data_IF_543557250083
#
_entry.id   IF_543557250083
#
_cell.length_a   1.000
_cell.length_b   1.000
_cell.length_c   1.000
_cell.angle_alpha   90.00
_cell.angle_beta   90.00
_cell.angle_gamma   90.00
#
_symmetry.space_group_name_H-M   'P 1'
#
loop_
_entity.id
_entity.type
_entity.pdbx_description
1 polymer ?
#
# COMPACT_ATOMS: atom_id res chain seq x y z
N UNK A 1 -19.89 -3.48 -14.72
CA UNK A 1 -18.12 -3.58 -14.37
C UNK A 1 -18.01 -4.31 -13.01
N UNK A 2 -17.17 -5.09 -12.81
CA UNK A 2 -16.69 -5.55 -11.56
C UNK A 2 -16.77 -4.92 -10.15
N UNK A 3 -16.76 -3.49 -10.79
CA UNK A 3 -16.86 -2.56 -9.43
C UNK A 3 -18.06 -1.95 -8.92
N UNK A 4 -18.40 -1.37 -8.06
CA UNK A 4 -19.70 -0.81 -7.91
C UNK A 4 -19.48 0.68 -7.48
N UNK A 5 -19.77 1.75 -8.20
CA UNK A 5 -19.76 3.30 -7.50
C UNK A 5 -20.58 3.26 -6.05
N UNK A 6 -19.69 3.84 -5.47
CA UNK A 6 -21.02 4.04 -3.84
C UNK A 6 -20.52 5.68 -3.61
N UNK A 7 -21.44 6.14 -2.83
CA UNK A 7 -21.29 7.58 -2.05
C UNK A 7 -20.49 6.98 -0.41
N UNK A 8 -20.10 7.91 0.15
CA UNK A 8 -19.68 8.19 1.40
C UNK A 8 -20.30 6.85 2.37
N UNK A 9 -21.55 6.63 2.34
CA UNK A 9 -21.99 6.08 2.79
C UNK A 9 -22.15 4.63 2.43
N UNK A 10 -21.53 4.28 1.76
CA UNK A 10 -21.71 3.04 1.02
C UNK A 10 -22.78 2.36 0.50
N UNK A 11 -23.67 3.58 0.01
CA UNK A 11 -25.05 2.92 -0.96
C UNK A 11 -24.57 3.29 -2.59
N UNK A 12 -24.85 2.71 -3.13
CA UNK A 12 -24.59 2.83 -5.10
C UNK A 12 -25.42 4.30 -5.04
N UNK A 13 -24.03 4.89 -6.02
CA UNK A 13 -24.14 5.87 -6.45
C UNK A 13 -23.30 5.87 -7.74
N UNK A 14 -23.79 6.39 -8.75
CA UNK A 14 -23.21 6.89 -10.49
C UNK A 14 -22.02 7.78 -10.10
N UNK A 15 -22.15 8.54 -9.01
CA UNK A 15 -21.71 10.21 -8.83
C UNK A 15 -20.76 9.62 -7.69
N UNK A 16 -20.75 8.86 -7.59
CA UNK A 16 -19.96 8.95 -5.73
C UNK A 16 -18.56 8.87 -6.03
N UNK A 17 -17.74 9.24 -4.72
CA UNK A 17 -16.56 9.75 -4.96
C UNK A 17 -15.95 7.93 -3.82
N UNK A 18 -16.06 7.10 -4.11
CA UNK A 18 -15.84 5.76 -3.70
C UNK A 18 -15.91 5.02 -4.88
N UNK A 19 -15.29 3.20 -4.82
CA UNK A 19 -15.52 2.43 -5.70
C UNK A 19 -15.13 1.24 -4.54
N UNK A 20 -16.32 0.43 -4.23
CA UNK A 20 -15.90 -1.05 -3.86
C UNK A 20 -15.24 -1.90 -5.01
N UNK A 21 -14.51 -2.60 -4.64
CA UNK A 21 -13.38 -3.26 -5.49
C UNK A 21 -12.78 -4.25 -4.69
N UNK A 22 -12.16 -5.56 -5.05
CA UNK A 22 -12.21 -6.18 -4.68
C UNK A 22 -11.90 -6.80 -3.51
N UNK A 23 -11.15 -7.80 -2.86
CA UNK A 23 -11.73 -8.47 -1.34
C UNK A 23 -10.79 -8.57 -0.71
N UNK A 24 -10.41 -8.27 0.46
CA UNK A 24 -9.51 -8.37 1.40
C UNK A 24 -9.57 -8.55 2.91
N UNK A 25 -8.72 -9.55 3.50
CA UNK A 25 -9.41 -9.29 5.04
C UNK A 25 -9.43 -8.12 5.79
N UNK A 26 -10.46 -7.58 6.79
CA UNK A 26 -10.29 -6.36 7.19
C UNK A 26 -10.85 -6.53 8.92
N UNK A 27 -12.17 -6.67 8.97
CA UNK A 27 -12.95 -6.72 10.23
C UNK A 27 -12.61 -8.13 11.22
N UNK A 28 -12.22 -8.18 12.25
CA UNK A 28 -12.26 -9.36 13.18
C UNK A 28 -13.53 -10.38 13.25
N UNK A 29 -13.23 -11.30 13.45
CA UNK A 29 -14.82 -12.48 13.24
C UNK A 29 -15.50 -12.68 14.18
N UNK A 30 -16.75 -12.47 14.60
CA UNK A 30 -17.55 -12.24 15.41
C UNK A 30 -17.56 -13.35 16.37
N UNK A 31 -17.70 -13.31 17.58
CA UNK A 31 -17.67 -14.19 18.56
C UNK A 31 -18.85 -15.40 18.45
N UNK A 32 -19.85 -14.94 17.88
CA UNK A 32 -20.51 -16.16 17.58
C UNK A 32 -19.87 -17.13 15.71
N UNK A 33 -19.74 -16.30 15.17
CA UNK A 33 -19.08 -17.62 14.05
C UNK A 33 -17.63 -18.59 14.47
N UNK A 34 -18.07 -19.39 13.63
CA UNK A 34 -17.23 -20.71 14.25
C UNK A 34 -16.79 -21.20 12.67
N UNK A 35 -15.68 -20.83 12.45
CA UNK A 35 -14.41 -21.93 11.52
C UNK A 35 -15.00 -23.51 11.53
N UNK A 36 -15.09 -23.67 10.34
CA UNK A 36 -15.90 -24.78 9.88
C UNK A 36 -14.93 -26.14 9.61
N UNK A 37 -13.44 -25.23 8.97
CA UNK A 37 -12.52 -26.14 8.99
C UNK A 37 -11.38 -25.92 9.42
N UNK A 38 -10.38 -26.47 9.75
CA UNK A 38 -9.10 -26.14 10.63
C UNK A 38 -7.97 -26.14 9.39
N UNK A 39 -8.62 -26.39 8.07
CA UNK A 39 -7.80 -25.93 7.02
C UNK A 39 -8.26 -25.43 6.16
N UNK A 40 -8.04 -24.20 5.50
CA UNK A 40 -8.50 -23.17 4.36
C UNK A 40 -8.87 -24.14 3.15
N UNK A 41 -10.09 -23.69 2.25
CA UNK A 41 -10.24 -24.02 1.28
C UNK A 41 -9.45 -24.21 0.07
N UNK A 42 -9.47 -24.13 -1.24
CA UNK A 42 -8.82 -24.14 -2.57
C UNK A 42 -8.22 -22.54 -2.71
N UNK A 43 -9.11 -21.31 -2.63
CA UNK A 43 -9.00 -20.02 -2.49
C UNK A 43 -7.90 -19.27 -1.10
N UNK A 44 -7.50 -20.36 -0.99
CA UNK A 44 -6.95 -19.74 0.67
C UNK A 44 -7.38 -19.23 1.68
N UNK A 45 -8.40 -19.13 1.69
CA UNK A 45 -9.84 -18.75 2.91
C UNK A 45 -10.45 -19.77 3.52
N UNK A 46 -10.53 -19.75 5.22
CA UNK A 46 -11.54 -20.43 6.22
C UNK A 46 -12.77 -19.93 5.92
N UNK A 47 -13.93 -20.82 5.70
CA UNK A 47 -15.37 -20.75 5.61
C UNK A 47 -15.86 -20.79 7.17
N UNK A 48 -16.78 -19.68 7.79
CA UNK A 48 -17.27 -19.33 8.94
C UNK A 48 -18.45 -20.01 8.48
N UNK A 49 -19.37 -20.00 9.61
CA UNK A 49 -20.62 -20.72 10.22
C UNK A 49 -21.70 -19.86 9.08
N UNK A 50 -21.33 -18.49 9.53
CA UNK A 50 -22.25 -17.72 8.89
C UNK A 50 -22.34 -17.79 7.02
N UNK A 51 -21.60 -18.03 6.71
CA UNK A 51 -21.20 -18.70 5.34
C UNK A 51 -20.07 -17.38 4.54
N UNK A 52 -19.65 -16.73 5.33
CA UNK A 52 -18.45 -15.82 4.80
C UNK A 52 -16.70 -16.31 4.91
N UNK A 53 -16.13 -15.66 4.53
CA UNK A 53 -15.06 -16.64 4.41
C UNK A 53 -13.82 -15.45 5.29
N UNK A 54 -12.71 -16.19 5.78
CA UNK A 54 -11.81 -15.74 6.63
C UNK A 54 -10.72 -16.27 6.61
N UNK A 55 -9.43 -14.61 6.71
CA UNK A 55 -8.37 -15.06 6.60
C UNK A 55 -7.52 -15.48 8.09
N UNK A 56 -6.45 -16.05 8.44
CA UNK A 56 -5.86 -16.18 9.54
C UNK A 56 -4.73 -15.31 9.60
N UNK A 57 -4.79 -14.08 10.96
CA UNK A 57 -3.32 -13.22 11.23
C UNK A 57 -2.50 -13.90 11.40
N UNK A 58 -1.28 -13.36 11.94
CA UNK A 58 -0.50 -13.29 12.31
C UNK A 58 -0.36 -13.69 13.85
N UNK A 59 -1.76 -13.27 14.75
CA UNK A 59 -1.80 -13.13 16.17
C UNK A 59 -2.63 -14.64 16.04
N UNK A 60 -3.06 -15.68 15.21
CA UNK A 60 -3.82 -16.47 15.00
C UNK A 60 -5.15 -16.69 14.83
N UNK A 61 -5.65 -15.05 15.25
CA UNK A 61 -7.30 -15.02 14.96
C UNK A 61 -7.49 -15.07 13.74
N UNK A 62 -8.81 -14.88 13.24
CA UNK A 62 -9.78 -14.98 12.05
C UNK A 62 -10.37 -13.78 11.55
N UNK A 63 -10.13 -13.27 10.53
CA UNK A 63 -10.57 -11.66 9.91
C UNK A 63 -11.78 -12.01 9.11
N UNK A 64 -12.74 -11.41 8.68
CA UNK A 64 -13.61 -11.28 7.64
C UNK A 64 -13.00 -11.47 6.30
N UNK A 65 -12.88 -11.94 5.38
CA UNK A 65 -12.69 -10.76 4.15
C UNK A 65 -13.74 -10.31 3.50
N UNK A 66 -13.74 -9.03 2.87
CA UNK A 66 -14.72 -7.90 2.73
C UNK A 66 -14.37 -7.51 1.62
N UNK A 67 -15.37 -6.85 1.22
CA UNK A 67 -15.21 -5.91 -0.50
C UNK A 67 -13.90 -4.43 0.19
N UNK A 68 -12.98 -4.39 -0.48
CA UNK A 68 -12.46 -3.15 -0.37
C UNK A 68 -12.93 -1.57 -0.91
N UNK A 69 -12.81 -0.95 -0.12
CA UNK A 69 -13.39 0.71 -0.77
C UNK A 69 -12.34 1.08 -0.68
N UNK A 70 -12.49 2.09 -1.46
CA UNK A 70 -11.69 2.88 -2.59
C UNK A 70 -12.20 4.46 -2.75
N UNK A 71 -11.10 5.39 -2.42
CA UNK A 71 -11.84 6.92 -2.74
C UNK A 71 -10.59 7.18 -4.13
N UNK A 72 -11.82 8.04 -4.90
CA UNK A 72 -11.51 8.16 -6.33
C UNK A 72 -10.30 9.59 -6.14
N UNK A 73 -9.40 9.48 -6.65
CA UNK A 73 -8.50 10.43 -6.46
C UNK A 73 -8.54 11.65 -7.97
N UNK A 74 -8.71 10.89 -8.32
CA UNK A 74 -8.85 11.45 -10.73
C UNK A 74 -9.82 10.56 -11.52
N UNK A 75 -10.94 11.24 -11.73
CA UNK A 75 -11.88 10.40 -12.33
C UNK A 75 -11.60 10.32 -13.88
N UNK A 76 -10.21 10.99 -14.18
CA UNK A 76 -10.12 11.65 -15.29
C UNK A 76 -8.81 11.39 -15.43
N UNK A 77 -8.14 10.02 -15.01
CA UNK A 77 -6.57 10.17 -15.00
C UNK A 77 -5.85 9.68 -15.91
N UNK A 78 -6.49 8.95 -17.16
CA UNK A 78 -6.08 8.82 -17.94
C UNK A 78 -7.40 8.18 -19.18
N UNK A 79 -7.28 7.81 -20.44
CA UNK A 79 -8.29 8.00 -21.23
C UNK A 79 -9.39 7.20 -20.86
N UNK A 80 -10.41 7.28 -20.26
CA UNK A 80 -11.60 6.60 -19.66
C UNK A 80 -10.86 5.84 -18.17
N UNK A 81 -9.73 6.29 -17.51
CA UNK A 81 -9.56 5.46 -16.22
C UNK A 81 -10.11 6.54 -15.17
N UNK A 82 -9.52 6.32 -13.64
CA UNK A 82 -9.52 7.17 -12.87
C UNK A 82 -8.21 6.11 -11.61
N UNK A 83 -7.42 7.09 -11.07
CA UNK A 83 -6.59 6.90 -10.45
C UNK A 83 -7.29 6.54 -8.22
N UNK A 84 -6.99 5.71 -8.58
CA UNK A 84 -8.10 5.79 -7.14
C UNK A 84 -6.90 5.10 -5.59
N UNK A 85 -7.25 5.06 -4.57
CA UNK A 85 -6.31 4.49 -3.33
C UNK A 85 -7.63 4.01 -2.34
N UNK A 86 -6.65 2.74 -1.75
CA UNK A 86 -7.84 1.73 -0.64
C UNK A 86 -7.75 2.98 0.61
N UNK A 87 -8.88 3.08 0.95
CA UNK A 87 -9.62 4.15 1.91
C UNK A 87 -9.01 3.34 3.54
N UNK A 88 -7.94 2.30 3.03
CA UNK A 88 -8.41 1.84 4.62
C UNK A 88 -6.45 1.36 4.45
N UNK A 89 -6.09 1.16 5.88
CA UNK A 89 -4.27 0.09 5.55
C UNK A 89 -4.86 -1.55 5.28
N UNK A 90 -4.09 -2.07 5.12
CA UNK A 90 -5.07 -3.21 4.52
C UNK A 90 -4.03 -4.68 5.06
N UNK A 91 -2.42 -4.32 5.43
CA UNK A 91 -1.83 -4.91 5.89
C UNK A 91 -0.91 -4.42 6.44
N UNK A 92 0.28 -5.05 6.67
CA UNK A 92 1.83 -4.53 7.20
C UNK A 92 3.24 -4.76 6.97
N UNK A 93 3.65 -4.52 6.01
CA UNK A 93 4.66 -4.66 5.22
C UNK A 93 5.89 -3.94 5.68
N UNK A 94 6.94 -4.39 5.74
CA UNK A 94 8.16 -3.35 6.02
C UNK A 94 8.40 -2.81 4.56
N UNK A 95 8.85 -1.82 3.96
CA UNK A 95 9.33 -1.12 3.20
C UNK A 95 10.03 -1.90 2.16
N UNK A 96 10.96 -2.18 3.44
CA UNK A 96 12.56 -3.31 3.10
C UNK A 96 13.02 -3.59 4.49
N UNK A 97 12.63 -4.79 4.66
CA UNK A 97 13.19 -5.31 6.02
C UNK A 97 14.51 -5.44 6.20
N UNK A 98 15.23 -5.85 5.26
CA UNK A 98 16.63 -6.32 5.78
C UNK A 98 17.80 -5.18 4.89
N UNK A 99 18.20 -4.43 5.65
CA UNK A 99 19.27 -3.38 5.38
C UNK A 99 20.25 -2.43 6.72
N UNK A 100 20.99 -2.22 6.19
CA UNK A 100 22.24 -2.14 7.65
C UNK A 100 22.41 -0.49 7.40
N UNK A 101 22.10 -0.13 8.75
CA UNK A 101 22.03 1.35 8.92
C UNK A 101 23.44 2.15 8.38
N UNK A 102 24.74 1.59 8.64
CA UNK A 102 25.62 2.10 7.98
C UNK A 102 26.31 2.18 6.72
N UNK A 103 25.17 1.52 6.22
CA UNK A 103 25.51 1.78 4.24
C UNK A 103 23.77 1.15 4.10
N UNK A 104 23.25 2.30 3.22
CA UNK A 104 21.65 1.79 3.40
C UNK A 104 21.84 0.85 1.85
N UNK A 105 22.32 -0.24 1.71
CA UNK A 105 21.87 -1.16 0.48
C UNK A 105 20.87 -1.84 0.64
N UNK A 106 20.17 -2.28 -0.52
CA UNK A 106 19.73 -3.58 -0.58
C UNK A 106 20.25 -5.18 -0.19
N UNK A 107 19.40 -5.62 0.11
CA UNK A 107 20.09 -6.88 0.53
C UNK A 107 18.99 -8.06 0.21
N UNK A 108 19.10 -9.31 -0.56
CA UNK A 108 18.34 -10.51 -0.32
C UNK A 108 17.49 -10.80 0.72
N UNK A 109 16.49 -11.56 0.91
CA UNK A 109 15.92 -11.22 1.91
C UNK A 109 16.38 -12.92 3.03
N UNK A 110 17.46 -13.49 1.96
CA UNK A 110 18.12 -14.21 3.51
C UNK A 110 19.31 -13.35 4.11
N UNK A 111 19.26 -11.81 3.76
CA UNK A 111 20.61 -11.28 4.50
C UNK A 111 22.03 -11.61 4.29
N UNK A 112 22.15 -12.35 3.01
CA UNK A 112 23.10 -12.72 2.62
C UNK A 112 24.12 -12.11 2.34
N UNK A 113 23.92 -11.09 1.30
CA UNK A 113 24.56 -11.07 -0.10
C UNK A 113 23.68 -9.65 -0.76
N UNK A 114 24.44 -8.19 -0.90
CA UNK A 114 23.94 -7.29 -1.61
C UNK A 114 23.40 -8.09 -2.81
N UNK A 115 21.97 -6.73 -3.00
CA UNK A 115 21.87 -7.34 -4.55
C UNK A 115 22.50 -5.68 -5.61
N UNK A 116 23.17 -6.41 -6.18
CA UNK A 116 24.28 -5.95 -7.42
C UNK A 116 23.35 -6.16 -8.75
N UNK A 117 22.80 -4.90 -9.27
CA UNK A 117 22.13 -5.37 -10.32
C UNK A 117 22.88 -4.81 -11.58
N UNK A 118 23.36 -5.61 -12.69
CA UNK A 118 24.47 -5.37 -13.71
C UNK A 118 23.64 -4.26 -14.87
N UNK A 119 22.48 -4.04 -14.67
CA UNK A 119 21.56 -3.17 -15.42
C UNK A 119 21.13 -1.74 -14.59
N UNK A 120 21.38 -1.59 -13.06
CA UNK A 120 21.31 -0.65 -12.50
C UNK A 120 22.17 0.73 -12.92
N UNK A 121 21.56 1.94 -12.71
CA UNK A 121 22.37 2.88 -12.83
C UNK A 121 22.33 3.88 -11.98
N UNK A 122 24.11 4.34 -11.53
CA UNK A 122 24.11 5.38 -10.82
C UNK A 122 23.42 6.63 -10.96
N UNK A 123 22.94 6.69 -9.51
CA UNK A 123 22.33 8.00 -9.51
C UNK A 123 20.58 7.68 -9.32
N UNK A 124 20.19 6.54 -9.95
CA UNK A 124 18.79 6.14 -10.08
C UNK A 124 17.89 5.03 -8.62
N UNK A 125 18.52 5.86 -7.62
CA UNK A 125 18.34 5.02 -6.80
C UNK A 125 19.29 3.72 -6.00
N UNK A 126 20.70 4.01 -6.65
CA UNK A 126 21.74 3.08 -6.42
C UNK A 126 23.32 4.41 -6.79
N UNK A 127 23.97 3.90 -5.57
CA UNK A 127 25.32 4.61 -5.58
C UNK A 127 26.17 3.99 -6.52
N UNK A 128 27.59 4.97 -7.05
CA UNK A 128 28.55 4.72 -7.74
C UNK A 128 29.06 3.12 -7.90
N UNK A 129 28.94 2.70 -7.16
CA UNK A 129 29.87 1.23 -6.63
C UNK A 129 28.43 0.49 -7.48
N UNK A 130 27.19 0.76 -7.75
CA UNK A 130 25.81 -0.20 -8.30
C UNK A 130 24.83 -0.98 -7.62
N UNK A 131 25.90 -0.50 -6.20
CA UNK A 131 24.73 -1.10 -4.90
C UNK A 131 23.23 -0.26 -4.89
N UNK A 132 22.32 -0.95 -4.72
CA UNK A 132 20.82 -0.27 -4.83
C UNK A 132 21.00 -0.43 -3.06
N UNK A 133 19.93 1.41 -3.00
CA UNK A 133 19.87 1.68 -1.94
C UNK A 133 18.45 0.76 -1.37
N UNK A 134 18.37 0.83 0.03
CA UNK A 134 17.23 0.10 0.89
C UNK A 134 16.07 0.89 0.56
N UNK A 135 15.82 1.85 0.39
CA UNK A 135 14.42 3.04 0.06
C UNK A 135 14.09 2.86 -1.42
N UNK A 136 15.14 2.21 -2.16
CA UNK A 136 15.15 1.98 -3.55
C UNK A 136 13.56 1.69 -4.26
N UNK A 137 12.46 2.26 -4.52
CA UNK A 137 11.01 1.42 -4.48
C UNK A 137 10.79 0.33 -5.86
N UNK A 138 11.57 0.31 -7.13
CA UNK A 138 12.02 -0.55 -7.74
C UNK A 138 12.71 -1.82 -7.13
N UNK A 139 12.82 -2.13 -6.31
CA UNK A 139 13.38 -3.47 -6.07
C UNK A 139 12.74 -3.54 -3.73
N UNK A 140 11.98 -2.59 -3.68
CA UNK A 140 11.45 -2.60 -2.29
C UNK A 140 10.37 -4.08 -2.09
N UNK A 141 10.65 -4.79 -0.82
CA UNK A 141 9.64 -5.45 -0.60
C UNK A 141 8.28 -5.18 -0.81
N UNK A 142 8.19 -3.97 -0.16
CA UNK A 142 6.89 -3.38 0.01
C UNK A 142 6.09 -3.42 -1.87
N UNK A 143 6.85 -3.12 -3.07
CA UNK A 143 6.54 -2.99 -4.24
C UNK A 143 5.95 -4.08 -4.20
N UNK A 144 6.96 -5.60 -4.27
CA UNK A 144 7.01 -6.88 -4.31
C UNK A 144 5.65 -7.57 -3.50
N UNK A 145 5.72 -6.94 -2.70
CA UNK A 145 3.96 -7.53 -1.59
C UNK A 145 2.89 -6.57 -2.57
N UNK A 146 2.51 -5.47 -3.43
CA UNK A 146 2.18 -4.76 -3.91
C UNK A 146 1.67 -5.73 -4.99
N UNK A 147 2.46 -5.85 -5.66
CA UNK A 147 2.81 -6.22 -7.15
C UNK A 147 2.55 -7.71 -7.26
N UNK A 148 2.56 -8.42 -6.54
CA UNK A 148 2.90 -10.18 -6.06
C UNK A 148 1.51 -10.19 -5.29
N UNK A 149 1.59 -10.47 -4.08
CA UNK A 149 0.58 -11.18 -3.00
C UNK A 149 -0.52 -10.27 -2.87
N UNK A 150 -0.63 -8.94 -2.73
CA UNK A 150 -1.92 -8.11 -2.55
C UNK A 150 -2.60 -8.16 -3.71
N UNK A 151 -1.76 -8.12 -5.06
CA UNK A 151 -2.44 -8.20 -6.58
C UNK A 151 -3.40 -9.47 -6.77
N UNK A 152 -2.51 -10.36 -6.08
CA UNK A 152 -3.36 -12.13 -6.68
C UNK A 152 -4.12 -12.19 -5.30
N UNK A 153 -4.09 -11.85 -4.36
CA UNK A 153 -5.36 -11.61 -3.34
C UNK A 153 -6.36 -11.16 -3.57
N UNK A 154 -6.37 -10.19 -3.72
CA UNK A 154 -7.44 -9.13 -3.45
C UNK A 154 -8.06 -9.25 -4.93
N UNK A 155 -7.90 -9.50 -5.87
CA UNK A 155 -8.69 -9.54 -6.88
C UNK A 155 -8.94 -10.69 -7.79
N UNK A 156 -10.19 -10.97 -8.27
CA UNK A 156 -10.67 -11.96 -9.55
C UNK A 156 -10.13 -12.08 -10.91
N UNK A 157 -9.77 -12.75 -11.80
CA UNK A 157 -9.83 -12.66 -13.66
C UNK A 157 -10.43 -11.65 -13.90
N UNK A 158 -11.65 -11.16 -13.58
CA UNK A 158 -12.26 -10.22 -14.08
C UNK A 158 -12.29 -9.06 -13.49
N UNK A 159 -12.12 -8.56 -12.18
CA UNK A 159 -11.70 -7.64 -11.46
C UNK A 159 -9.81 -7.21 -12.05
N UNK A 160 -9.26 -8.15 -12.34
CA UNK A 160 -7.69 -7.82 -13.14
C UNK A 160 -7.75 -7.43 -14.34
N UNK A 161 -8.98 -7.71 -14.56
CA UNK A 161 -8.83 -7.18 -16.22
C UNK A 161 -9.32 -5.31 -16.81
N UNK A 162 -9.96 -5.29 -15.48
CA UNK A 162 -10.33 -3.70 -15.15
C UNK A 162 -8.92 -2.90 -14.57
N UNK A 163 -7.86 -3.71 -14.24
CA UNK A 163 -6.84 -3.12 -13.75
C UNK A 163 -5.69 -2.52 -14.84
N UNK A 164 -5.35 -1.19 -14.83
CA UNK A 164 -4.74 -0.42 -16.04
C UNK A 164 -3.45 -1.17 -15.45
N UNK A 165 -2.44 -1.48 -16.21
CA UNK A 165 -0.72 -1.07 -16.13
C UNK A 165 -0.32 -0.14 -16.27
N UNK A 166 -0.19 0.84 -14.69
CA UNK A 166 0.24 2.14 -14.91
C UNK A 166 2.18 2.47 -15.17
N UNK A 167 2.56 2.74 -15.93
CA UNK A 167 3.99 3.66 -15.61
C UNK A 167 3.73 4.36 -14.51
N UNK A 168 4.88 4.05 -13.21
CA UNK A 168 4.72 4.50 -12.55
C UNK A 168 5.95 5.46 -12.19
N UNK A 169 5.77 7.08 -11.66
CA UNK A 169 6.70 7.28 -12.06
C UNK A 169 7.27 7.58 -10.60
N UNK A 170 8.71 7.29 -10.45
CA UNK A 170 9.75 7.23 -8.95
C UNK A 170 11.16 8.17 -9.15
N UNK A 171 10.68 9.15 -10.13
CA UNK A 171 11.70 10.24 -10.34
C UNK A 171 11.26 10.93 -9.23
N UNK A 172 12.67 12.21 -9.19
CA UNK A 172 12.54 13.71 -8.48
C UNK A 172 10.90 14.48 -8.42
N UNK A 173 10.49 14.17 -10.00
CA UNK A 173 9.30 14.76 -10.62
C UNK A 173 8.18 14.08 -9.11
N UNK A 174 8.29 13.07 -8.64
CA UNK A 174 7.75 12.77 -8.04
C UNK A 174 7.32 12.61 -6.53
N UNK A 175 8.37 13.56 -6.03
CA UNK A 175 8.62 13.92 -4.48
C UNK A 175 9.70 13.18 -4.26
N UNK A 176 10.73 11.99 -4.84
CA UNK A 176 11.46 11.44 -4.48
C UNK A 176 12.56 12.31 -3.81
N UNK A 177 13.81 11.93 -3.08
CA UNK A 177 14.49 12.67 -2.75
C UNK A 177 16.00 11.77 -3.83
N UNK A 178 16.74 13.13 -4.40
CA UNK A 178 17.90 12.72 -5.16
C UNK A 178 19.07 12.30 -3.47
N UNK A 179 20.16 11.48 -3.77
CA UNK A 179 19.90 10.89 -5.29
C UNK A 179 19.02 9.22 -4.99
N UNK A 180 18.19 9.40 -4.57
CA UNK A 180 17.60 8.05 -3.93
C UNK A 180 16.42 7.32 -5.05
N UNK A 181 15.88 8.26 -5.78
CA UNK A 181 15.14 8.35 -6.89
C UNK A 181 15.93 6.95 -7.97
N UNK A 182 14.39 6.79 -7.96
CA UNK A 182 14.73 5.51 -9.10
C UNK A 182 13.92 5.16 -10.59
N UNK A 183 14.29 4.27 -11.30
CA UNK A 183 13.81 4.30 -12.57
C UNK A 183 12.19 3.86 -12.54
N UNK A 184 11.48 4.66 -13.48
CA UNK A 184 9.84 4.32 -13.18
C UNK A 184 9.89 3.06 -13.67
N UNK A 185 8.49 2.37 -13.00
CA UNK A 185 8.29 1.24 -13.19
C UNK A 185 6.98 0.70 -13.97
N UNK A 186 6.29 -0.06 -14.41
CA UNK A 186 5.10 -0.75 -14.50
C UNK A 186 4.39 -1.43 -13.52
N UNK A 187 3.74 -0.90 -12.55
CA UNK A 187 2.85 -1.61 -11.43
C UNK A 187 1.10 -1.99 -12.25
N UNK A 188 0.61 -2.83 -11.62
CA UNK A 188 -1.10 -2.87 -11.33
C UNK A 188 -1.19 -2.19 -10.49
N UNK A 189 -0.30 -2.37 -9.01
CA UNK A 189 -1.05 -1.48 -8.26
C UNK A 189 0.23 -1.19 -7.22
N UNK A 190 0.24 -0.05 -6.95
CA UNK A 190 1.45 0.81 -6.33
C UNK A 190 1.01 1.57 -4.97
N UNK A 191 2.07 1.65 -4.53
CA UNK A 191 2.17 2.97 -3.39
C UNK A 191 1.84 4.33 -3.99
N UNK A 192 1.10 5.63 -3.15
CA UNK A 192 1.35 6.95 -3.42
C UNK A 192 2.42 7.09 -3.30
N UNK A 193 2.68 8.27 -4.43
CA UNK A 193 4.14 9.19 -3.81
C UNK A 193 3.78 10.25 -3.36
N UNK A 194 5.30 10.94 -2.20
CA UNK A 194 5.25 12.12 -1.76
C UNK A 194 4.13 13.33 -2.50
N UNK A 195 4.45 13.81 -3.53
CA UNK A 195 3.81 14.74 -4.46
C UNK A 195 2.09 14.12 -4.74
N UNK A 196 1.78 12.90 -4.79
CA UNK A 196 0.32 12.38 -5.21
C UNK A 196 -0.24 12.91 -3.73
N UNK A 197 -0.22 12.99 -2.37
CA UNK A 197 -0.41 13.24 -0.85
C UNK A 197 -0.56 14.24 -1.00
N UNK A 198 0.21 15.21 -1.65
CA UNK A 198 0.01 16.89 -1.18
C UNK A 198 -0.44 17.36 -2.46
N UNK A 199 -1.43 17.09 -3.10
CA UNK A 199 -1.77 17.57 -4.60
C UNK A 199 -3.45 17.37 -4.58
N UNK A 200 -3.35 18.57 -4.43
CA UNK A 200 -4.66 19.46 -3.97
C UNK A 200 -5.97 19.35 -5.53
N UNK A 201 -5.66 18.54 -6.37
CA UNK A 201 -6.44 18.24 -7.40
C UNK A 201 -7.22 16.77 -6.92
N UNK A 202 -6.04 15.78 -6.13
CA UNK A 202 -6.83 14.45 -5.38
C UNK A 202 -7.56 14.49 -4.47
N UNK A 203 -7.92 16.12 -3.77
CA UNK A 203 -8.47 16.36 -2.70
C UNK A 203 -7.60 16.41 -1.86
N UNK A 204 -6.37 16.39 -1.62
CA UNK A 204 -5.23 16.40 -0.25
C UNK A 204 -4.90 17.47 -0.04
N UNK A 205 -4.96 18.12 1.04
CA UNK A 205 -4.07 19.23 1.45
C UNK A 205 -2.40 19.20 1.00
N UNK A 206 -2.11 20.70 0.43
CA UNK A 206 -0.74 20.63 -0.10
C UNK A 206 0.31 20.71 1.14
N UNK A 207 -0.14 20.92 2.46
CA UNK A 207 0.39 21.04 4.17
C UNK A 207 0.97 19.46 3.93
N UNK A 208 2.05 19.77 4.41
CA UNK A 208 2.67 18.44 5.39
C UNK A 208 1.83 17.76 6.53
N UNK A 209 0.79 18.34 6.84
CA UNK A 209 -0.07 18.23 8.19
C UNK A 209 -1.01 18.60 8.36
N UNK A 210 -1.88 17.95 9.18
CA UNK A 210 -3.12 18.58 9.60
C UNK A 210 -4.58 18.14 8.75
N UNK A 211 -4.40 17.25 7.56
CA UNK A 211 -5.24 16.90 6.87
C UNK A 211 -5.58 14.97 6.83
N UNK A 212 -6.97 15.33 7.68
CA UNK A 212 -7.64 13.98 7.95
C UNK A 212 -7.65 13.26 6.20
N UNK A 213 -7.81 13.35 5.51
CA UNK A 213 -7.62 12.74 4.30
C UNK A 213 -6.11 11.91 4.11
N UNK A 214 -5.33 12.14 4.42
CA UNK A 214 -4.10 11.38 4.92
C UNK A 214 -4.06 10.41 5.81
N UNK A 215 -5.02 10.33 6.95
CA UNK A 215 -5.21 8.99 8.12
C UNK A 215 -5.92 8.10 7.55
N UNK A 216 -5.25 7.09 7.22
CA UNK A 216 -6.28 6.30 7.15
C UNK A 216 -6.45 4.92 8.12
N UNK A 217 -7.94 4.92 8.25
CA UNK A 217 -8.19 3.72 9.17
C UNK A 217 -7.55 2.59 9.06
N UNK A 218 -6.80 1.52 9.84
CA UNK A 218 -6.42 0.25 9.96
C UNK A 218 -7.27 -0.29 10.23
N UNK A 219 -7.30 -1.66 9.27
CA UNK A 219 -7.81 -2.46 9.37
C UNK A 219 -7.66 -3.36 10.23
N UNK A 220 -8.50 -4.67 11.57
CA UNK A 220 -8.20 -5.04 12.35
C UNK A 220 -7.32 -6.26 11.78
N UNK A 221 -7.33 -6.61 10.69
CA UNK A 221 -6.38 -7.60 10.05
C UNK A 221 -5.20 -7.07 10.19
N UNK A 222 -4.88 -5.48 9.33
CA UNK A 222 -3.16 -5.05 9.51
C UNK A 222 -2.67 -4.90 10.90
N UNK A 223 -3.79 -4.82 12.12
CA UNK A 223 -3.06 -3.99 13.25
C UNK A 223 -3.21 -5.71 13.53
N UNK A 224 -3.67 -6.86 13.80
CA UNK A 224 -3.10 -7.73 13.83
C UNK A 224 -1.79 -8.58 13.46
N UNK A 225 -1.49 -8.37 12.32
CA UNK A 225 -0.44 -8.46 11.30
C UNK A 225 0.49 -7.14 12.01
N UNK A 226 0.80 -6.06 12.90
CA UNK A 226 2.07 -5.41 13.10
C UNK A 226 1.46 -4.11 13.00
N UNK A 227 0.42 -3.66 12.21
CA UNK A 227 0.39 -2.19 11.98
C UNK A 227 0.03 -1.42 13.15
N UNK A 228 0.81 -0.33 13.07
CA UNK A 228 0.74 0.94 14.71
C UNK A 228 -0.86 1.52 14.47
N UNK A 229 -1.66 1.35 15.10
CA UNK A 229 -2.94 2.24 15.53
C UNK A 229 -2.70 3.18 16.22
N UNK A 230 -3.02 4.71 15.99
CA UNK A 230 -3.08 5.53 17.31
C UNK A 230 -4.13 6.24 17.50
N UNK A 231 -3.71 6.15 18.46
CA UNK A 231 -5.02 6.58 19.76
C UNK A 231 -5.36 7.98 20.30
N UNK A 232 -4.12 8.87 19.72
CA UNK A 232 -4.25 10.10 19.04
C UNK A 232 -5.61 10.88 19.02
N UNK A 233 -6.03 11.76 19.78
CA UNK A 233 -7.44 12.41 19.66
C UNK A 233 -8.05 12.91 18.59
N UNK A 234 -8.54 12.78 17.57
CA UNK A 234 -9.02 12.80 16.00
C UNK A 234 -8.41 11.97 15.17
N UNK A 235 -7.68 11.44 15.48
CA UNK A 235 -7.08 10.27 14.50
C UNK A 235 -7.42 9.48 15.33
N UNK A 236 -8.32 8.68 16.42
CA UNK A 236 -8.25 7.12 16.87
C UNK A 236 -8.38 6.13 15.85
N UNK A 237 -7.94 5.08 15.57
CA UNK A 237 -8.00 3.61 14.79
C UNK A 237 -7.63 4.25 13.40
N UNK A 238 -6.32 5.46 13.07
CA UNK A 238 -5.74 5.78 12.00
C UNK A 238 -4.52 4.95 12.15
N UNK A 239 -3.74 5.13 11.10
CA UNK A 239 -2.26 4.46 11.02
C UNK A 239 -1.44 5.09 9.77
N UNK A 240 0.06 4.86 9.82
CA UNK A 240 0.46 5.15 8.89
C UNK A 240 0.66 4.36 7.89
N UNK A 241 1.30 4.63 6.50
CA UNK A 241 0.81 4.52 5.14
C UNK A 241 2.35 4.47 4.24
N UNK A 242 2.66 3.96 3.83
CA UNK A 242 4.03 3.82 3.06
C UNK A 242 3.77 4.41 1.67
N UNK A 243 4.46 5.52 1.08
CA UNK A 243 4.40 5.86 0.52
C UNK A 243 5.84 5.49 -0.42
N UNK A 244 5.49 5.80 -2.27
CA UNK A 244 6.96 4.97 -2.64
C UNK A 244 7.80 6.00 -2.92
N UNK A 245 7.94 7.09 -2.43
CA UNK A 245 8.88 7.94 -2.36
C UNK A 245 9.65 8.23 -1.51
N UNK A 246 11.22 7.48 -2.08
CA UNK A 246 12.28 7.52 -0.73
C UNK A 246 12.50 8.89 -0.27
N UNK A 247 12.81 8.95 1.33
CA UNK A 247 13.12 10.21 1.79
C UNK A 247 14.43 10.80 1.74
N UNK A 248 14.12 11.92 1.84
CA UNK A 248 16.28 13.32 1.84
C UNK A 248 16.59 12.77 3.14
N UNK A 249 16.49 12.90 4.09
CA UNK A 249 17.56 13.04 5.05
C UNK A 249 18.79 12.83 5.61
N UNK A 250 19.59 12.46 4.10
CA UNK A 250 20.98 13.02 4.04
C UNK A 250 21.76 11.78 4.59
N UNK A 251 21.08 10.69 5.24
CA UNK A 251 21.43 9.73 5.85
C UNK A 251 21.48 7.83 5.21
N UNK A 252 21.87 7.96 3.37
CA UNK A 252 22.39 7.06 2.96
C UNK A 252 21.04 6.46 2.36
N UNK A 253 19.75 6.41 2.17
CA UNK A 253 19.00 5.65 1.73
C UNK A 253 18.42 4.56 3.14
N UNK A 254 17.69 5.14 4.22
CA UNK A 254 17.19 4.35 5.21
C UNK A 254 15.83 5.11 5.52
N UNK A 255 15.61 5.82 4.91
CA UNK A 255 14.01 6.42 5.45
C UNK A 255 13.14 6.52 3.73
N UNK A 256 11.81 5.90 3.59
CA UNK A 256 10.72 6.13 2.71
C UNK A 256 9.75 7.25 3.63
N UNK A 257 9.65 7.79 2.56
CA UNK A 257 8.10 8.88 3.12
C UNK A 257 6.84 7.82 3.57
N UNK A 258 6.49 8.44 4.92
CA UNK A 258 4.87 7.76 4.62
C UNK A 258 3.82 8.93 5.00
N UNK A 259 2.52 8.31 5.34
CA UNK A 259 1.24 9.24 5.86
C UNK A 259 1.09 8.81 6.71
N UNK A 260 1.25 9.80 8.29
CA UNK A 260 0.76 9.27 9.33
C UNK A 260 -0.23 10.57 10.26
N UNK A 261 -1.57 10.01 10.92
CA UNK A 261 -1.99 10.88 11.81
C UNK A 261 -2.30 12.30 10.98
N UNK A 262 -2.55 12.52 9.33
CA UNK A 262 -3.16 13.38 8.98
C UNK A 262 -1.66 14.05 8.16
N UNK A 263 -0.32 13.49 8.41
CA UNK A 263 0.66 14.17 7.68
C UNK A 263 1.21 13.22 6.92
N UNK A 264 2.81 14.00 6.44
CA UNK A 264 4.02 13.07 5.45
C UNK A 264 4.86 13.28 6.45
N UNK A 265 5.75 12.30 6.67
CA UNK A 265 6.88 11.83 7.77
C UNK A 265 7.91 11.09 7.16
N UNK A 266 9.06 10.78 7.59
CA UNK A 266 9.77 9.73 7.10
C UNK A 266 10.41 8.60 8.15
N UNK A 267 9.77 7.26 7.34
CA UNK A 267 10.04 6.45 8.27
C UNK A 267 10.91 5.28 8.05
N UNK A 268 11.32 4.93 8.14
CA UNK A 268 12.92 3.97 8.41
C UNK A 268 12.39 2.64 7.25
N UNK A 269 12.71 2.26 6.28
CA UNK A 269 12.38 1.76 6.04
C UNK A 269 12.10 0.08 6.24
N UNK A 270 13.20 -0.40 7.30
CA UNK A 270 12.81 -1.65 8.37
C UNK A 270 11.94 -1.41 9.18
N UNK A 271 11.01 -0.50 9.19
CA UNK A 271 9.73 -0.37 10.63
C UNK A 271 8.74 -1.58 10.21
N UNK A 272 8.93 -1.63 11.16
CA UNK A 272 7.63 -3.14 11.58
C UNK A 272 5.84 -2.56 11.47
N UNK A 273 5.86 -1.55 11.84
CA UNK A 273 4.30 -0.59 12.70
C UNK A 273 3.60 0.17 11.10
N UNK A 274 4.77 0.40 10.24
CA UNK A 274 4.04 1.26 9.23
C UNK A 274 3.18 0.06 8.05
N UNK A 275 1.87 0.27 7.73
CA UNK A 275 0.90 -0.52 6.86
C UNK A 275 0.97 0.03 5.02
N UNK A 276 0.28 -0.59 4.73
CA UNK A 276 0.33 -0.77 3.32
C UNK A 276 -1.15 0.15 3.05
N UNK A 277 -1.28 1.07 2.21
CA UNK A 277 -2.65 1.55 1.51
C UNK A 277 -2.68 1.38 -0.01
N UNK A 278 -2.61 0.68 -0.66
CA UNK A 278 -2.61 0.23 -1.95
C UNK A 278 -3.39 1.80 -2.86
N UNK A 279 -2.49 1.91 -4.31
CA UNK A 279 -3.18 2.56 -5.34
C UNK A 279 -3.02 1.86 -6.33
N UNK A 280 -4.11 1.97 -7.27
CA UNK A 280 -4.04 1.86 -8.56
C UNK A 280 -4.97 2.79 -9.67
N UNK A 281 -4.69 2.53 -11.13
CA UNK A 281 -4.93 2.90 -12.10
C UNK A 281 -6.68 2.00 -12.91
N UNK A 282 -8.08 1.83 -12.67
CA UNK A 282 -8.87 1.61 -12.95
C UNK A 282 -9.52 1.86 -14.16
N UNK A 283 -9.82 1.08 -14.99
CA UNK A 283 -10.65 1.01 -16.58
C UNK A 283 -12.08 1.35 -15.60
N UNK A 284 -12.40 2.83 -16.10
CA UNK A 284 -14.03 3.14 -16.29
C UNK A 284 -14.55 2.86 -16.94
N UNK A 285 -15.87 2.13 -17.19
CA UNK A 285 -17.18 1.68 -18.23
C UNK A 285 -18.06 2.42 -18.74
#
# INVERSE_FOLDING_TARGET
PPYERVDAEGNPDENGEYILFGYYPQSAKASSVTIESASPESNGYYKGSDGEYYAQAEDGNYYKVERLRWRILDDNYGDGTALIVCDVIVDQVAYQSNYKRARAYYYATDGSTIIIDNDAIPGQGVNDSHQVYANNYKWSELREYLTGTFYDTAFNEDEKANIVLTEVDNSTGSGAASPYACENTNDYVFALSYNDVINTSYGFSSSSSGDPKKAFVVTDYAEANGANVSSTSGYEGTGGGWLRSPGGNGDGGYYAFDVDIGGCDNGSVGSDGVGVGPALEIQLS
#
